data_IF_151593013789
#
_entry.id   IF_151593013789
#
_cell.length_a   1.000
_cell.length_b   1.000
_cell.length_c   1.000
_cell.angle_alpha   90.00
_cell.angle_beta   90.00
_cell.angle_gamma   90.00
#
_symmetry.space_group_name_H-M   'P 1'
#
loop_
_entity.id
_entity.type
_entity.pdbx_description
1 polymer ?
#
# COMPACT_ATOMS: atom_id res chain seq x y z
N UNK A 1 -4.93 5.58 0.54
CA UNK A 1 -3.81 4.89 0.07
C UNK A 1 -3.93 5.14 -1.91
N UNK A 2 -2.74 4.62 -2.09
CA UNK A 2 -2.09 5.27 -4.01
C UNK A 2 -1.95 3.54 -4.86
N UNK A 3 -2.18 3.21 -5.56
CA UNK A 3 -0.87 2.49 -6.53
C UNK A 3 -1.32 3.35 -7.85
N UNK A 4 -0.15 3.54 -8.31
CA UNK A 4 0.41 3.82 -9.77
C UNK A 4 0.00 2.85 -11.19
N UNK A 5 -0.54 3.11 -12.03
CA UNK A 5 -1.10 2.16 -13.28
C UNK A 5 0.11 1.86 -14.24
N UNK A 6 0.07 1.29 -15.24
CA UNK A 6 1.57 1.40 -16.25
C UNK A 6 1.17 2.48 -16.72
N UNK A 7 0.89 3.58 -16.70
CA UNK A 7 0.81 4.81 -17.35
C UNK A 7 0.83 6.20 -16.29
N UNK A 8 0.54 7.32 -16.84
CA UNK A 8 0.94 8.75 -15.90
C UNK A 8 -0.69 8.78 -14.97
N UNK A 9 -1.41 8.08 -14.64
CA UNK A 9 -1.99 8.01 -13.60
C UNK A 9 -2.40 7.30 -12.59
N UNK A 10 -3.11 7.68 -11.37
CA UNK A 10 -2.99 7.28 -10.08
C UNK A 10 -4.36 6.45 -9.69
N UNK A 11 -4.54 5.12 -8.90
CA UNK A 11 -5.53 4.85 -8.46
C UNK A 11 -5.54 5.49 -7.19
N UNK A 12 -6.64 6.20 -6.25
CA UNK A 12 -6.86 6.20 -4.65
C UNK A 12 -8.02 5.20 -4.32
N UNK A 13 -7.89 5.11 -3.12
CA UNK A 13 -8.76 4.15 -2.34
C UNK A 13 -8.63 5.01 -0.53
N UNK A 14 -9.92 5.47 -0.91
CA UNK A 14 -10.39 6.13 0.91
C UNK A 14 -10.64 4.75 1.55
N UNK A 15 -10.26 5.23 2.83
CA UNK A 15 -11.04 4.01 4.02
C UNK A 15 -11.80 4.58 4.95
N UNK A 16 -12.74 5.14 3.93
CA UNK A 16 -14.82 5.04 4.84
C UNK A 16 -14.72 3.79 4.49
N UNK A 17 -15.94 3.64 5.28
CA UNK A 17 -16.63 2.36 5.38
C UNK A 17 -17.38 2.57 3.97
N UNK A 18 -17.75 1.29 3.53
CA UNK A 18 -18.68 1.13 2.53
C UNK A 18 -18.01 1.75 0.66
N UNK A 19 -16.81 2.14 0.71
CA UNK A 19 -15.98 2.19 -0.76
C UNK A 19 -16.23 0.95 -1.35
N UNK A 20 -16.50 1.57 -2.57
CA UNK A 20 -17.03 0.84 -4.04
C UNK A 20 -16.88 1.26 -5.25
N UNK A 21 -16.12 2.37 -5.20
CA UNK A 21 -15.10 3.08 -6.03
C UNK A 21 -13.30 3.54 -6.04
N UNK A 22 -12.98 3.48 -7.03
CA UNK A 22 -11.61 3.82 -6.88
C UNK A 22 -11.36 5.27 -7.86
N UNK A 23 -11.02 6.36 -7.01
CA UNK A 23 -10.99 7.56 -7.61
C UNK A 23 -9.37 7.61 -8.76
N UNK A 24 -9.52 7.94 -9.62
CA UNK A 24 -8.56 7.57 -10.73
C UNK A 24 -7.68 9.68 -11.29
N UNK A 25 -6.42 9.56 -10.57
CA UNK A 25 -6.09 11.18 -10.80
C UNK A 25 -5.02 11.47 -11.50
N UNK A 26 -4.58 12.41 -11.86
CA UNK A 26 -3.47 12.74 -13.14
C UNK A 26 -2.30 13.10 -11.92
N UNK A 27 -0.80 12.88 -12.52
CA UNK A 27 -0.22 13.52 -11.56
C UNK A 27 -0.05 15.01 -11.00
N UNK A 28 -1.09 15.72 -10.98
CA UNK A 28 -0.93 16.74 -10.52
C UNK A 28 -2.21 16.89 -9.61
N UNK A 29 -3.00 15.59 -9.53
CA UNK A 29 -3.69 15.17 -8.47
C UNK A 29 -5.69 15.69 -9.47
N UNK A 30 -5.65 15.75 -10.80
CA UNK A 30 -6.71 15.98 -11.60
C UNK A 30 -7.30 14.77 -11.97
N UNK A 31 -8.50 15.04 -10.96
CA UNK A 31 -9.78 13.83 -11.54
C UNK A 31 -9.62 13.32 -12.82
N UNK A 32 -9.37 12.17 -13.12
CA UNK A 32 -9.76 11.48 -14.57
C UNK A 32 -10.92 10.96 -14.56
N UNK A 33 -11.28 10.19 -13.39
CA UNK A 33 -12.92 9.44 -13.03
C UNK A 33 -12.76 8.66 -12.58
N UNK A 34 -13.75 7.61 -11.95
CA UNK A 34 -14.14 6.25 -10.53
C UNK A 34 -14.05 5.39 -11.57
N UNK A 35 -13.16 4.30 -11.17
CA UNK A 35 -13.76 3.22 -11.65
C UNK A 35 -14.64 2.32 -10.51
N UNK A 36 -15.79 1.79 -10.74
CA UNK A 36 -16.60 1.09 -9.79
C UNK A 36 -15.99 -0.47 -10.21
N UNK A 37 -15.68 -0.55 -8.41
CA UNK A 37 -15.46 -2.15 -8.38
C UNK A 37 -16.79 -3.54 -8.11
N UNK A 38 -16.68 -4.53 -9.05
CA UNK A 38 -18.34 -5.08 -9.07
C UNK A 38 -17.64 -5.75 -7.39
N UNK A 39 -18.63 -6.14 -6.61
CA UNK A 39 -18.86 -6.62 -5.53
C UNK A 39 -18.19 -5.78 -4.29
N UNK A 40 -17.27 -4.70 -4.68
CA UNK A 40 -16.57 -3.91 -3.73
C UNK A 40 -17.70 -3.42 -2.97
N UNK A 41 -17.07 -3.55 -1.46
CA UNK A 41 -18.09 -2.80 -0.20
C UNK A 41 -16.80 -3.06 0.96
N UNK A 42 -15.89 -2.48 0.73
CA UNK A 42 -14.72 -2.06 2.41
C UNK A 42 -15.17 -1.90 3.23
N UNK A 43 -14.88 -2.67 4.40
CA UNK A 43 -15.06 -2.38 5.71
C UNK A 43 -14.32 -1.27 6.28
N UNK A 44 -12.90 -1.54 6.39
CA UNK A 44 -12.13 -1.07 6.58
C UNK A 44 -10.81 -0.94 5.46
N UNK A 45 -11.18 -0.24 4.37
CA UNK A 45 -10.44 -0.05 3.17
C UNK A 45 -9.06 0.28 3.61
N UNK A 46 -7.80 -0.58 3.84
CA UNK A 46 -6.47 0.26 4.28
C UNK A 46 -5.06 0.18 3.77
N UNK A 47 -5.37 -0.64 2.27
CA UNK A 47 -4.17 -1.09 0.83
C UNK A 47 -4.81 -0.98 -0.07
N UNK A 48 -3.56 -0.49 -0.81
CA UNK A 48 -3.85 -0.44 -2.62
C UNK A 48 -2.42 -0.83 -3.40
N UNK A 49 -2.70 -1.54 -3.56
CA UNK A 49 -1.33 -2.01 -4.41
C UNK A 49 -1.64 -1.97 -6.16
N UNK A 50 -0.65 -2.17 -6.84
CA UNK A 50 -0.36 -2.96 -8.24
C UNK A 50 0.01 -4.05 -8.50
N UNK A 51 0.19 -4.91 -9.35
CA UNK A 51 1.04 -6.15 -9.13
C UNK A 51 1.06 -6.48 -10.25
N UNK A 52 1.55 -7.77 -10.03
CA UNK A 52 1.48 -9.00 -10.82
C UNK A 52 -0.16 -10.16 -10.91
N UNK A 53 -1.01 -10.19 -11.72
CA UNK A 53 -2.16 -10.88 -11.94
C UNK A 53 -1.39 -12.92 -11.37
N UNK A 54 -0.16 -12.92 -10.84
CA UNK A 54 0.37 -14.28 -10.75
C UNK A 54 0.76 -14.66 -12.33
N UNK A 55 1.45 -16.07 -12.51
CA UNK A 55 1.87 -16.68 -13.44
C UNK A 55 1.64 -16.17 -15.29
N UNK A 56 -0.19 -15.54 -15.02
CA UNK A 56 -1.45 -15.58 -15.89
C UNK A 56 -0.56 -13.83 -15.99
N UNK A 57 -0.12 -13.60 -17.66
CA UNK A 57 0.12 -12.42 -18.16
C UNK A 57 -0.44 -11.04 -17.89
N UNK A 58 -0.18 -9.97 -17.34
CA UNK A 58 -0.72 -8.80 -17.09
C UNK A 58 -0.25 -8.38 -15.52
N UNK A 59 -0.77 -6.97 -15.31
CA UNK A 59 -0.81 -6.21 -14.33
C UNK A 59 -2.67 -6.54 -13.63
N UNK A 60 -2.42 -6.50 -12.44
CA UNK A 60 -3.90 -6.20 -11.10
C UNK A 60 -3.48 -5.15 -10.34
N UNK A 61 -5.24 -4.47 -10.27
CA UNK A 61 -4.98 -4.21 -8.63
C UNK A 61 -5.58 -5.05 -7.73
N UNK A 62 -5.04 -4.49 -6.80
CA UNK A 62 -5.51 -5.47 -5.36
C UNK A 62 -5.85 -4.12 -3.99
N UNK A 63 -7.24 -4.44 -3.83
CA UNK A 63 -8.10 -3.48 -2.86
C UNK A 63 -7.98 -4.33 -1.50
N UNK A 64 -7.33 -3.84 -0.61
CA UNK A 64 -7.29 -4.17 0.78
C UNK A 64 -7.89 -4.14 1.59
N UNK A 65 -9.08 -4.29 1.59
CA UNK A 65 -10.01 -4.54 3.06
C UNK A 65 -9.57 -5.30 4.20
N UNK A 66 -8.34 -4.82 4.81
CA UNK A 66 -7.22 -5.31 5.87
C UNK A 66 -6.95 -4.79 7.20
N UNK A 67 -7.63 -3.27 6.99
CA UNK A 67 -7.93 -2.78 8.48
C UNK A 67 -8.75 -3.53 9.20
N UNK A 68 -8.39 -3.07 10.74
CA UNK A 68 -9.29 -3.51 12.07
C UNK A 68 -8.19 -3.39 13.00
N UNK A 69 -8.79 -2.11 13.29
CA UNK A 69 -8.23 -1.39 14.53
C UNK A 69 -8.47 -1.68 16.33
N UNK A 70 -9.80 -2.73 15.95
CA UNK A 70 -9.86 -3.67 17.01
C UNK A 70 -9.46 -4.85 17.16
N UNK A 71 -9.30 -5.26 16.27
CA UNK A 71 -8.47 -6.77 16.08
C UNK A 71 -9.50 -7.98 16.68
N UNK A 72 -10.57 -7.88 15.40
CA UNK A 72 -11.83 -8.48 15.88
C UNK A 72 -12.39 -9.05 14.51
N UNK A 73 -12.00 -9.00 13.49
CA UNK A 73 -12.10 -9.92 12.28
C UNK A 73 -11.18 -11.25 12.20
N UNK A 74 -12.33 -11.97 11.97
CA UNK A 74 -11.47 -13.75 11.90
C UNK A 74 -11.00 -13.53 10.41
N UNK A 75 -11.34 -12.46 9.37
CA UNK A 75 -10.74 -12.95 8.17
C UNK A 75 -10.95 -11.17 7.48
N UNK A 76 -9.57 -11.28 6.82
CA UNK A 76 -9.50 -10.06 5.83
C UNK A 76 -9.59 -10.28 3.90
N UNK A 77 -10.30 -9.31 3.68
CA UNK A 77 -10.35 -9.46 2.19
C UNK A 77 -9.36 -8.87 1.27
N UNK A 78 -9.11 -9.15 0.14
CA UNK A 78 -8.83 -8.63 -1.31
C UNK A 78 -9.36 -8.87 -2.33
N UNK A 79 -9.49 -7.39 -2.92
CA UNK A 79 -10.14 -7.93 -4.21
C UNK A 79 -9.37 -7.40 -5.37
N UNK A 80 -9.23 -8.36 -5.81
CA UNK A 80 -8.04 -8.42 -7.42
C UNK A 80 -9.19 -8.13 -8.40
N UNK A 81 -8.82 -7.14 -9.23
CA UNK A 81 -9.64 -6.60 -10.48
C UNK A 81 -8.06 -6.79 -11.60
N UNK A 82 -8.47 -7.16 -12.88
CA UNK A 82 -7.52 -6.68 -13.73
C UNK A 82 -7.16 -5.69 -13.70
N UNK A 83 -6.12 -4.58 -13.90
CA UNK A 83 -6.06 -3.25 -14.24
C UNK A 83 -6.58 -2.63 -15.07
N UNK A 84 -7.42 -2.10 -14.80
CA UNK A 84 -8.27 -1.47 -15.97
C UNK A 84 -7.77 -0.15 -17.23
N UNK A 85 -8.13 0.45 -17.69
CA UNK A 85 -7.77 1.06 -18.97
C UNK A 85 -8.59 2.19 -18.12
N UNK A 86 -7.37 3.64 -18.00
CA UNK A 86 -7.83 4.79 -17.31
C UNK A 86 -8.05 5.82 -18.33
N UNK A 87 -7.87 5.87 -19.46
CA UNK A 87 -8.29 6.68 -20.96
C UNK A 87 -8.91 5.69 -22.05
N UNK A 88 -10.11 5.96 -22.16
CA UNK A 88 -11.23 6.01 -20.77
C UNK A 88 -11.36 5.64 -20.03
N UNK A 89 -11.89 6.11 -18.61
CA UNK A 89 -12.42 4.46 -17.36
C UNK A 89 -13.86 4.02 -17.88
N UNK A 90 -13.90 3.04 -17.21
CA UNK A 90 -14.97 2.15 -18.11
C UNK A 90 -16.29 2.57 -17.18
N UNK A 91 -16.83 2.56 -18.03
CA UNK A 91 -17.99 2.96 -17.32
C UNK A 91 -18.66 2.27 -16.67
N UNK A 92 -19.07 0.99 -16.93
CA UNK A 92 -19.53 -0.16 -16.32
C UNK A 92 -18.79 -0.82 -14.68
N UNK A 93 -19.03 -1.16 -14.02
CA UNK A 93 -18.30 -2.05 -12.75
C UNK A 93 -17.41 -2.81 -12.98
N UNK A 94 -16.10 -3.14 -13.28
CA UNK A 94 -14.98 -3.90 -13.71
C UNK A 94 -15.28 -5.24 -12.68
N UNK A 95 -14.73 -6.29 -13.12
CA UNK A 95 -15.04 -7.57 -11.93
C UNK A 95 -14.12 -7.55 -11.34
N UNK A 96 -13.96 -8.50 -10.49
CA UNK A 96 -13.19 -8.73 -9.37
C UNK A 96 -13.09 -9.98 -8.75
N UNK A 97 -12.31 -10.83 -8.51
CA UNK A 97 -12.43 -11.70 -7.16
C UNK A 97 -11.77 -11.76 -5.99
N UNK A 98 -12.87 -11.80 -5.09
CA UNK A 98 -12.50 -11.75 -3.50
C UNK A 98 -11.87 -12.43 -2.90
N UNK A 99 -10.40 -12.02 -2.48
CA UNK A 99 -9.45 -13.43 -1.90
C UNK A 99 -9.66 -13.17 -0.40
N UNK A 100 -10.02 -14.48 0.02
CA UNK A 100 -10.02 -14.28 1.62
C UNK A 100 -9.17 -14.88 2.58
N UNK A 101 -8.69 -13.89 3.65
CA UNK A 101 -7.50 -14.43 3.72
C UNK A 101 -7.92 -14.68 5.38
N UNK A 102 -7.03 -15.16 6.09
CA UNK A 102 -7.14 -15.45 7.71
C UNK A 102 -5.62 -15.70 8.33
N UNK A 103 -5.11 -14.93 9.19
CA UNK A 103 -4.10 -14.88 10.29
C UNK A 103 -4.04 -16.07 11.17
N UNK A 104 -3.11 -16.80 10.93
CA UNK A 104 -2.69 -17.79 11.57
C UNK A 104 -2.70 -17.92 13.22
N UNK A 105 -2.93 -16.43 13.81
CA UNK A 105 -2.77 -16.20 15.06
C UNK A 105 -3.47 -14.82 15.59
N UNK A 106 -4.86 -15.50 14.96
CA UNK A 106 -5.69 -13.95 15.21
C UNK A 106 -5.74 -12.80 14.44
N UNK A 107 -6.88 -11.97 14.67
CA UNK A 107 -7.10 -10.64 13.91
C UNK A 107 -5.94 -10.14 14.26
N UNK A 108 -5.31 -9.47 13.53
CA UNK A 108 -4.51 -7.94 12.79
C UNK A 108 -5.03 -6.97 12.59
N UNK A 109 -5.14 -5.20 12.93
CA UNK A 109 -4.73 -4.27 11.97
C UNK A 109 -3.75 -4.29 11.21
N UNK A 110 -4.05 -4.11 10.13
CA UNK A 110 -2.67 -3.98 8.90
C UNK A 110 -3.24 -2.84 7.72
N UNK A 111 -2.20 -1.90 7.14
CA UNK A 111 -1.71 -0.76 6.53
C UNK A 111 -1.14 -1.07 5.35
N UNK A 112 -0.55 -2.30 4.82
CA UNK A 112 0.36 -2.35 3.83
C UNK A 112 0.22 -3.38 3.07
N UNK A 113 0.48 -3.04 2.00
CA UNK A 113 0.14 -4.95 0.97
C UNK A 113 0.81 -4.58 -0.26
N UNK A 114 1.73 -5.43 -0.61
CA UNK A 114 2.54 -5.87 -1.17
C UNK A 114 2.00 -6.88 -2.30
N UNK A 115 2.63 -6.86 -3.40
CA UNK A 115 2.27 -8.21 -4.63
C UNK A 115 3.53 -9.01 -5.26
N UNK A 116 3.59 -9.89 -4.93
CA UNK A 116 5.16 -10.64 -5.50
C UNK A 116 4.79 -11.00 -6.92
N UNK A 117 6.22 -11.39 -7.53
CA UNK A 117 5.29 -11.97 -9.12
C UNK A 117 4.69 -12.74 -9.26
N UNK A 118 5.06 -13.65 -8.52
CA UNK A 118 3.79 -15.44 -8.41
C UNK A 118 2.19 -14.55 -8.04
N UNK A 119 1.65 -13.72 -7.59
CA UNK A 119 0.55 -13.31 -7.28
C UNK A 119 -0.05 -13.57 -6.05
N UNK A 120 1.37 -13.89 -5.27
CA UNK A 120 0.53 -14.01 -3.93
C UNK A 120 1.17 -12.67 -3.15
N UNK A 121 0.19 -12.18 -2.04
CA UNK A 121 0.27 -11.13 -1.08
C UNK A 121 0.81 -11.08 0.28
N UNK A 122 1.72 -10.06 0.33
CA UNK A 122 2.22 -9.69 1.82
C UNK A 122 1.78 -8.58 2.31
N UNK A 123 1.35 -8.95 3.90
CA UNK A 123 0.92 -8.25 4.12
C UNK A 123 1.68 -7.52 5.57
N UNK A 124 1.64 -6.07 6.03
CA UNK A 124 2.28 -5.89 7.16
C UNK A 124 1.23 -5.59 7.97
N UNK A 125 1.34 -5.95 9.43
CA UNK A 125 0.55 -5.35 9.99
C UNK A 125 0.80 -3.77 10.92
N UNK A 126 -0.66 -2.99 11.34
CA UNK A 126 0.06 -1.81 12.21
C UNK A 126 -0.45 -2.03 13.24
N UNK A 127 0.39 -2.18 14.09
CA UNK A 127 0.34 -2.36 15.64
C UNK A 127 0.19 -1.32 16.54
N UNK A 128 -1.03 -1.72 17.51
CA UNK A 128 -1.64 -0.24 17.65
C UNK A 128 -0.89 0.40 18.23
N UNK A 129 -0.54 1.62 18.40
CA UNK A 129 -0.01 3.46 19.05
C UNK A 129 0.99 2.77 20.28
N UNK A 130 1.76 2.95 20.48
CA UNK A 130 2.50 3.07 22.33
C UNK A 130 3.56 4.16 22.82
N UNK A 131 3.29 5.14 23.20
CA UNK A 131 4.38 6.00 23.20
C UNK A 131 5.52 5.35 23.60
N UNK A 132 6.94 6.23 23.21
CA UNK A 132 7.88 5.65 23.73
C UNK A 132 8.42 4.10 22.98
N UNK A 133 7.77 3.50 22.65
CA UNK A 133 7.97 2.08 21.97
C UNK A 133 7.64 2.14 20.75
N UNK A 134 8.56 1.93 19.51
CA UNK A 134 8.42 0.99 18.20
C UNK A 134 8.13 -0.78 18.48
N UNK A 135 6.75 -0.43 18.83
CA UNK A 135 6.07 -2.37 18.26
C UNK A 135 6.78 -2.57 17.09
N UNK A 136 6.76 -4.26 17.29
CA UNK A 136 7.21 -4.93 16.10
C UNK A 136 6.12 -5.24 14.92
N UNK A 137 6.44 -4.95 14.11
CA UNK A 137 5.51 -5.14 12.95
C UNK A 137 5.49 -6.75 12.37
N UNK A 138 3.90 -7.46 12.10
CA UNK A 138 4.33 -8.73 11.40
C UNK A 138 4.42 -8.53 10.01
N UNK A 139 5.06 -9.10 9.10
CA UNK A 139 4.90 -9.66 7.82
C UNK A 139 4.31 -10.84 7.37
N UNK A 140 3.15 -11.20 6.97
CA UNK A 140 2.71 -12.32 6.39
C UNK A 140 2.73 -12.53 5.03
N UNK A 141 2.39 -13.92 4.54
CA UNK A 141 2.77 -14.09 2.78
C UNK A 141 1.41 -14.64 2.88
N UNK A 142 0.43 -14.67 1.85
CA UNK A 142 -0.69 -14.99 1.47
C UNK A 142 -0.48 -15.64 0.03
N UNK A 143 -1.37 -16.41 -0.01
CA UNK A 143 -1.24 -17.61 -1.35
C UNK A 143 -2.35 -16.66 -2.51
N UNK A 144 -1.60 -16.81 -3.93
CA UNK A 144 -2.48 -15.85 -4.95
C UNK A 144 -4.18 -16.04 -4.95
N UNK A 145 -4.27 -16.68 -4.40
CA UNK A 145 -5.82 -17.53 -4.57
C UNK A 145 -6.22 -17.14 -3.13
N UNK A 146 -6.08 -16.19 -1.95
CA UNK A 146 -6.54 -16.44 -0.72
C UNK A 146 -6.51 -17.67 0.01
N UNK A 147 -6.70 -18.01 1.14
CA UNK A 147 -5.98 -19.04 2.06
C UNK A 147 -5.28 -18.03 3.14
N UNK A 148 -5.26 -19.49 4.24
CA UNK A 148 -4.36 -18.94 5.21
C UNK A 148 -2.92 -18.25 5.36
N UNK A 149 -3.02 -17.09 5.88
CA UNK A 149 -1.34 -16.51 5.86
C UNK A 149 -0.49 -17.49 6.53
N UNK A 150 0.72 -16.82 6.01
CA UNK A 150 1.72 -17.64 7.24
C UNK A 150 2.95 -15.92 7.36
N UNK A 151 2.73 -16.40 8.96
CA UNK A 151 3.77 -15.51 9.42
C UNK A 151 5.15 -15.76 8.91
N UNK A 152 5.48 -14.76 8.08
CA UNK A 152 7.18 -15.11 7.92
C UNK A 152 8.39 -14.27 9.11
N UNK A 153 7.72 -13.32 9.27
CA UNK A 153 8.61 -12.16 10.36
C UNK A 153 8.13 -11.43 11.03
N UNK A 154 8.63 -10.65 12.27
CA UNK A 154 8.04 -9.20 12.73
C UNK A 154 9.86 -8.84 11.94
N UNK A 155 9.51 -7.47 11.86
CA UNK A 155 10.05 -6.39 11.83
C UNK A 155 9.91 -5.46 12.48
N UNK A 156 10.90 -4.66 12.89
CA UNK A 156 11.02 -2.90 13.22
C UNK A 156 11.10 -2.31 12.69
N UNK A 157 10.69 -1.09 11.91
CA UNK A 157 11.25 -0.29 10.98
C UNK A 157 12.28 0.64 11.43
N UNK A 158 13.45 1.29 10.38
CA UNK A 158 14.38 2.14 11.01
C UNK A 158 13.78 3.22 11.36
N UNK A 159 14.00 3.81 12.85
CA UNK A 159 13.61 5.19 13.48
C UNK A 159 13.77 6.52 12.38
N UNK A 160 13.04 7.10 12.48
CA UNK A 160 13.19 8.47 11.35
C UNK A 160 13.97 9.30 11.93
N UNK A 161 15.10 10.35 10.96
CA UNK A 161 15.82 11.27 11.57
C UNK A 161 15.05 12.15 11.99
N UNK A 162 13.63 12.48 11.74
CA UNK A 162 13.01 13.43 12.51
C UNK A 162 11.66 13.45 13.08
N UNK A 163 11.88 12.15 13.88
CA UNK A 163 10.39 11.57 14.55
C UNK A 163 9.51 12.33 15.52
N UNK A 164 8.90 13.13 14.81
CA UNK A 164 8.07 14.13 15.48
C UNK A 164 6.44 13.43 15.46
N UNK A 165 5.91 12.64 15.24
CA UNK A 165 4.26 11.54 15.25
C UNK A 165 4.96 10.54 16.18
N UNK A 166 6.20 9.95 15.29
CA UNK A 166 6.45 8.38 15.92
C UNK A 166 6.89 8.76 17.50
N UNK A 167 6.60 9.92 18.18
CA UNK A 167 6.79 10.25 19.25
C UNK A 167 6.14 9.94 20.14
N UNK A 168 4.57 9.86 19.68
CA UNK A 168 3.50 9.64 20.18
C UNK A 168 3.09 8.45 19.45
N UNK A 169 3.06 7.58 18.91
CA UNK A 169 2.66 6.67 18.43
C UNK A 169 3.70 5.37 18.37
N UNK A 170 4.47 5.55 18.32
CA UNK A 170 5.77 4.63 18.02
C UNK A 170 5.57 4.58 16.15
N UNK A 171 7.04 4.16 15.91
CA UNK A 171 7.41 3.87 14.55
C UNK A 171 6.32 2.94 13.76
N UNK A 172 5.33 3.87 12.84
CA UNK A 172 4.19 2.56 12.41
C UNK A 172 3.99 2.75 10.90
N UNK A 173 4.10 1.70 10.42
CA UNK A 173 3.98 1.39 8.81
C UNK A 173 2.38 1.94 8.55
N UNK A 174 2.08 2.67 7.34
CA UNK A 174 1.15 3.08 6.98
C UNK A 174 0.71 2.80 5.63
N UNK A 175 1.65 2.35 4.73
CA UNK A 175 1.78 1.89 3.23
C UNK A 175 3.26 1.08 3.06
N UNK A 176 2.80 0.79 2.15
CA UNK A 176 4.04 -0.02 1.42
C UNK A 176 3.41 -0.26 -0.45
N UNK A 177 4.86 -0.17 -1.30
CA UNK A 177 4.73 -0.07 -2.73
C UNK A 177 5.70 -0.65 -2.94
N UNK A 178 5.48 -1.77 -3.66
CA UNK A 178 6.45 -2.62 -4.31
C UNK A 178 6.66 -2.57 -5.40
N UNK A 179 7.76 -2.20 -6.30
CA UNK A 179 8.20 -2.23 -8.04
C UNK A 179 9.72 -2.71 -8.81
N UNK A 180 9.53 -3.35 -9.06
CA UNK A 180 10.83 -3.48 -10.29
C UNK A 180 11.86 -3.51 -9.78
N UNK A 181 12.14 -4.91 -8.16
CA UNK A 181 13.19 -4.55 -7.07
C UNK A 181 13.13 -3.46 -5.89
N UNK A 182 11.98 -2.44 -6.08
CA UNK A 182 12.37 -1.45 -4.59
C UNK A 182 11.03 -1.54 -4.07
N UNK A 183 11.04 -1.97 -2.84
CA UNK A 183 10.11 -1.71 -1.94
C UNK A 183 10.28 -0.21 -1.25
N UNK A 184 9.24 0.06 -1.42
CA UNK A 184 8.90 1.34 -0.60
C UNK A 184 8.46 1.10 0.83
N UNK A 185 8.50 1.80 1.74
CA UNK A 185 7.40 1.68 3.30
C UNK A 185 7.84 2.85 3.87
N UNK A 186 6.46 3.20 3.80
CA UNK A 186 6.05 4.49 4.74
C UNK A 186 5.32 4.46 5.71
N UNK A 187 6.06 5.59 6.67
CA UNK A 187 5.46 5.56 8.35
C UNK A 187 5.01 7.22 8.62
N UNK A 188 4.57 7.63 9.24
CA UNK A 188 4.04 8.84 9.70
C UNK A 188 5.18 10.11 9.02
N UNK A 189 6.64 9.13 9.48
CA UNK A 189 7.36 10.33 9.60
C UNK A 189 8.99 9.98 8.82
N UNK A 190 8.77 8.56 7.94
CA UNK A 190 9.69 8.85 6.84
C UNK A 190 9.34 7.97 5.71
N UNK A 191 9.96 7.66 4.75
CA UNK A 191 9.97 7.07 3.71
C UNK A 191 11.14 6.20 3.37
N UNK A 192 11.16 4.87 3.96
CA UNK A 192 12.21 4.11 3.61
C UNK A 192 12.22 3.08 2.64
N UNK A 193 13.38 3.17 1.84
CA UNK A 193 13.85 2.37 0.15
C UNK A 193 14.51 1.19 0.68
N UNK A 194 14.23 -0.06 -0.15
CA UNK A 194 14.94 -1.22 0.07
C UNK A 194 14.87 -1.56 -1.04
N UNK A 195 16.23 -1.85 -1.47
CA UNK A 195 17.17 -2.78 -2.72
C UNK A 195 17.03 -4.15 -2.59
N UNK A 196 15.90 -4.81 -3.17
CA UNK A 196 15.95 -5.97 -3.44
C UNK A 196 17.11 -6.98 -4.13
N UNK A 197 17.64 -7.98 -4.31
CA UNK A 197 19.20 -8.41 -4.92
C UNK A 197 18.62 -9.00 -5.57
N UNK A 198 17.04 -8.73 -6.47
CA UNK A 198 16.76 -9.42 -7.40
C UNK A 198 15.13 -8.72 -7.87
N UNK A 199 14.80 -8.65 -9.23
CA UNK A 199 13.59 -8.35 -9.58
C UNK A 199 12.56 -9.33 -9.07
N UNK A 200 13.13 -10.31 -8.83
CA UNK A 200 12.11 -11.44 -8.81
C UNK A 200 11.97 -12.05 -6.98
N UNK A 201 12.57 -11.40 -6.01
CA UNK A 201 13.30 -11.18 -4.68
C UNK A 201 11.66 -11.48 -3.92
N UNK A 202 11.54 -12.21 -3.10
CA UNK A 202 10.15 -12.00 -2.07
C UNK A 202 10.07 -11.14 -1.81
N UNK A 203 9.12 -10.11 -1.64
CA UNK A 203 8.53 -8.88 -0.98
C UNK A 203 9.03 -9.11 0.79
N UNK A 204 8.28 -10.03 1.07
CA UNK A 204 8.17 -10.15 2.43
C UNK A 204 9.85 -10.14 3.33
N UNK A 205 10.83 -10.35 2.37
CA UNK A 205 12.07 -10.57 2.63
C UNK A 205 12.87 -9.06 3.02
N UNK A 206 12.02 -8.10 2.31
CA UNK A 206 12.61 -7.19 2.44
C UNK A 206 13.65 -6.50 3.33
N UNK A 207 12.82 -6.97 4.83
CA UNK A 207 13.84 -6.23 5.82
C UNK A 207 15.69 -6.51 5.97
N UNK A 208 15.94 -7.71 5.27
CA UNK A 208 17.36 -7.84 5.23
C UNK A 208 18.19 -7.11 3.67
N UNK A 209 17.03 -6.54 3.15
CA UNK A 209 17.75 -5.79 2.16
C UNK A 209 18.61 -4.24 2.27
N UNK A 210 19.68 -4.17 2.02
CA UNK A 210 20.18 -2.67 1.82
C UNK A 210 19.03 -1.74 1.83
N UNK A 211 19.09 -0.88 2.86
CA UNK A 211 17.68 0.54 2.82
C UNK A 211 18.62 2.05 3.00
N UNK A 212 17.82 3.05 2.50
CA UNK A 212 18.12 4.17 2.93
C UNK A 212 16.66 5.05 2.91
N UNK A 213 16.78 6.15 3.92
CA UNK A 213 15.70 7.15 3.72
C UNK A 213 15.61 7.97 2.95
N UNK A 214 14.76 8.04 2.15
CA UNK A 214 14.44 8.88 1.27
C UNK A 214 13.72 10.49 1.86
N UNK A 215 14.02 11.33 0.97
CA UNK A 215 12.93 12.82 1.30
C UNK A 215 11.20 12.41 1.55
N UNK A 216 11.23 12.79 2.99
CA UNK A 216 9.81 12.76 2.80
C UNK A 216 9.38 14.48 2.88
N UNK A 217 7.77 13.83 2.45
CA UNK A 217 7.46 15.55 2.01
C UNK A 217 6.29 15.93 3.10
N UNK A 218 6.56 15.10 4.38
CA UNK A 218 5.74 15.65 5.22
C UNK A 218 4.54 15.75 5.23
N UNK A 219 3.54 14.94 4.78
CA UNK A 219 1.89 15.20 4.20
C UNK A 219 1.76 14.66 5.91
N UNK A 220 0.49 15.59 6.09
CA UNK A 220 -0.28 15.20 7.50
C UNK A 220 -1.11 13.87 7.14
N UNK A 221 -1.47 13.03 8.12
CA UNK A 221 -2.13 11.44 7.98
C UNK A 221 -1.76 11.07 6.46
N UNK A 222 -0.32 10.73 6.25
CA UNK A 222 0.57 10.16 5.09
C UNK A 222 0.11 8.59 5.27
N UNK A 223 -0.81 8.18 4.09
CA UNK A 223 -1.34 6.83 3.96
C UNK A 223 -1.05 6.43 2.79
N UNK A 224 -0.44 6.86 1.71
CA UNK A 224 -0.67 6.06 0.58
C UNK A 224 0.93 6.43 0.10
N UNK A 225 2.03 5.54 -0.33
CA UNK A 225 3.01 5.60 -1.06
C UNK A 225 2.59 4.59 -2.01
N UNK A 226 3.01 5.27 -3.83
CA UNK A 226 3.48 4.48 -4.91
C UNK A 226 4.53 5.14 -5.38
N UNK A 227 5.51 3.70 -5.92
CA UNK A 227 7.00 3.90 -6.74
C UNK A 227 6.34 4.92 -8.17
N UNK A 228 6.89 5.47 -8.69
CA UNK A 228 7.11 6.38 -9.99
C UNK A 228 8.03 5.90 -10.93
N UNK A 229 7.21 5.63 -11.98
CA UNK A 229 8.17 5.26 -13.50
C UNK A 229 9.16 6.93 -13.69
N UNK A 230 9.57 7.73 -12.90
CA UNK A 230 9.26 8.87 -13.24
C UNK A 230 11.17 9.76 -12.67
N UNK A 231 11.53 10.26 -13.62
CA UNK A 231 12.98 10.63 -13.97
C UNK A 231 14.61 9.18 -13.92
N UNK A 232 15.18 10.42 -14.05
CA UNK A 232 16.39 9.45 -14.45
C UNK A 232 16.95 8.13 -12.83
N UNK A 233 16.73 7.19 -13.51
CA UNK A 233 17.20 5.93 -12.53
C UNK A 233 15.71 5.43 -10.94
N UNK A 234 14.43 5.62 -11.52
CA UNK A 234 13.44 4.85 -11.41
C UNK A 234 13.20 5.19 -9.56
N UNK A 235 14.07 6.12 -8.99
CA UNK A 235 13.33 6.66 -7.61
C UNK A 235 12.84 7.43 -7.44
N UNK A 236 11.52 7.91 -8.19
CA UNK A 236 10.82 8.89 -7.95
C UNK A 236 9.51 8.29 -7.30
N UNK A 237 8.73 8.81 -6.11
CA UNK A 237 7.59 7.85 -5.77
C UNK A 237 6.69 9.34 -5.61
N UNK A 238 5.22 9.00 -5.29
CA UNK A 238 4.37 9.43 -4.69
C UNK A 238 3.13 9.09 -3.66
N UNK A 239 3.23 10.50 -2.77
CA UNK A 239 2.66 10.06 -1.08
C UNK A 239 1.48 10.92 -1.35
N UNK A 240 0.60 10.72 -0.72
CA UNK A 240 -0.83 11.02 -0.72
C UNK A 240 -1.09 10.98 1.08
N UNK A 241 -1.78 11.83 1.14
CA UNK A 241 -2.80 12.34 2.93
C UNK A 241 -4.21 11.34 2.62
N UNK A 242 -3.98 10.72 3.98
CA UNK A 242 -6.07 10.74 4.11
C UNK A 242 -6.44 12.06 4.26
N UNK A 243 -7.78 11.98 4.44
CA UNK A 243 -8.64 13.13 4.10
C UNK A 243 -8.22 13.82 5.67
N UNK A 244 -8.32 14.74 6.09
CA UNK A 244 -7.79 15.32 7.38
C UNK A 244 -9.13 15.20 8.26
N UNK A 245 -9.39 15.48 9.40
CA UNK A 245 -10.31 16.18 10.01
C UNK A 245 -11.47 16.93 9.85
N UNK A 246 -12.61 16.68 9.67
CA UNK A 246 -13.23 18.06 9.46
C UNK A 246 -13.46 17.81 7.70
N UNK A 247 -13.18 17.20 7.19
CA UNK A 247 -13.45 17.59 5.77
C UNK A 247 -12.42 18.40 4.92
N UNK A 248 -11.26 18.70 4.80
CA UNK A 248 -10.25 18.81 4.73
C UNK A 248 -9.77 18.26 3.19
N UNK A 249 -9.60 18.91 2.11
CA UNK A 249 -9.09 17.63 1.00
C UNK A 249 -7.72 16.79 1.57
N UNK A 250 -7.42 15.88 0.81
CA UNK A 250 -6.21 14.81 0.87
C UNK A 250 -5.13 15.80 0.06
N UNK A 251 -4.05 15.44 0.27
CA UNK A 251 -3.18 16.28 -0.59
C UNK A 251 -2.08 15.07 -1.28
N UNK A 252 -1.42 15.17 -2.37
CA UNK A 252 -0.77 14.63 -2.71
C UNK A 252 0.64 15.05 -3.68
N UNK A 253 1.43 14.33 -3.14
CA UNK A 253 2.76 14.96 -3.59
C UNK A 253 3.82 14.17 -4.72
N UNK A 254 4.54 14.30 -5.84
CA UNK A 254 5.06 13.74 -6.12
C UNK A 254 6.35 14.06 -6.01
N UNK A 255 7.54 13.23 -5.69
CA UNK A 255 8.55 13.10 -4.92
C UNK A 255 9.73 13.23 -6.14
N UNK A 256 10.22 13.49 -7.48
CA UNK A 256 11.44 13.08 -8.13
C UNK A 256 12.63 13.02 -7.40
N UNK A 257 13.53 12.23 -8.14
CA UNK A 257 14.76 12.02 -7.38
C UNK A 257 15.69 13.80 -8.18
N UNK A 258 16.10 14.35 -6.94
CA UNK A 258 17.56 15.28 -7.84
C UNK A 258 17.89 14.37 -8.43
N UNK A 259 18.32 15.04 -9.57
CA UNK A 259 19.89 14.98 -10.67
C UNK A 259 20.92 14.81 -9.68
N UNK A 260 21.71 14.16 -9.59
CA UNK A 260 22.85 14.07 -8.95
C UNK A 260 23.95 15.14 -9.40
#
# INVERSE_FOLDING_TARGET
MVAATGGRAYFLLDDATGVSDLPVVDARGALLGRVRVAGLSARNGEALAGGSCGPAAGRCLFVGDIGDNAERRDDIVVHRLREPSVRPVPSAPVPADDLHFRYPDGPHNAEALVVAADGSVVVITKPGARPGQDPAHRIYRGPAAGGDLALVRTFVPPRPASPLQSLLTGTVVTDASWSRGRLLLLTYDEVVEYRAPSPTADPASFPDWPHRELVDPGLPQQEGITATDRGPADCGYLAVSEEGPGGSRGSMVTVDCAAP
#
